data_IF_087048189090
#
_entry.id   IF_087048189090
#
_cell.length_a   1.000
_cell.length_b   1.000
_cell.length_c   1.000
_cell.angle_alpha   90.00
_cell.angle_beta   90.00
_cell.angle_gamma   90.00
#
_symmetry.space_group_name_H-M   'P 1'
#
loop_
_entity.id
_entity.type
_entity.pdbx_description
1 polymer ?
#
# COMPACT_ATOMS: atom_id res chain seq x y z
N UNK A 1 -13.85 -75.42 -54.77
CA UNK A 1 -15.00 -75.84 -54.36
C UNK A 1 -14.09 -75.33 -52.54
N UNK A 2 -14.37 -74.62 -51.59
CA UNK A 2 -14.22 -74.38 -50.15
C UNK A 2 -13.32 -73.36 -50.42
N UNK A 3 -14.06 -72.07 -49.55
CA UNK A 3 -13.76 -71.26 -47.91
C UNK A 3 -15.07 -70.67 -47.64
N UNK A 4 -15.20 -71.05 -46.27
CA UNK A 4 -16.26 -70.59 -45.13
C UNK A 4 -16.67 -68.92 -45.09
N UNK A 5 -17.19 -68.42 -44.78
CA UNK A 5 -17.29 -67.73 -43.99
C UNK A 5 -17.95 -67.75 -42.96
N UNK A 6 -17.05 -67.06 -42.15
CA UNK A 6 -17.35 -66.85 -40.76
C UNK A 6 -17.47 -65.40 -40.34
N UNK A 7 -18.75 -64.90 -39.83
CA UNK A 7 -19.02 -63.50 -39.50
C UNK A 7 -18.84 -63.76 -38.03
N UNK A 8 -17.88 -62.79 -37.35
CA UNK A 8 -17.68 -62.33 -36.15
C UNK A 8 -18.33 -61.08 -35.59
N UNK A 9 -18.95 -60.93 -35.11
CA UNK A 9 -19.88 -59.64 -34.51
C UNK A 9 -18.99 -59.07 -32.92
N UNK A 10 -17.85 -57.94 -33.44
CA UNK A 10 -17.17 -57.63 -32.58
C UNK A 10 -18.31 -56.39 -31.43
N UNK A 11 -18.50 -56.73 -29.98
CA UNK A 11 -18.98 -56.17 -29.22
C UNK A 11 -17.80 -54.68 -29.29
N UNK A 12 -18.33 -53.44 -29.41
CA UNK A 12 -17.37 -52.77 -28.87
C UNK A 12 -17.04 -51.97 -27.55
N UNK A 13 -15.98 -52.20 -26.81
CA UNK A 13 -15.50 -51.66 -25.36
C UNK A 13 -15.79 -50.37 -25.11
N UNK A 14 -16.40 -49.58 -24.56
CA UNK A 14 -16.69 -47.90 -24.24
C UNK A 14 -15.48 -48.34 -23.47
N UNK A 15 -14.47 -47.52 -23.54
CA UNK A 15 -13.71 -47.08 -22.50
C UNK A 15 -13.53 -45.90 -21.72
N UNK A 16 -14.59 -45.92 -20.03
CA UNK A 16 -14.54 -44.80 -19.83
C UNK A 16 -13.35 -44.39 -19.35
N UNK A 17 -12.65 -43.85 -19.85
CA UNK A 17 -11.46 -42.62 -19.42
C UNK A 17 -12.29 -41.81 -17.97
N UNK A 18 -11.89 -42.02 -16.99
CA UNK A 18 -12.02 -41.67 -15.93
C UNK A 18 -11.51 -40.01 -15.70
N UNK A 19 -12.29 -39.21 -15.52
CA UNK A 19 -11.75 -37.61 -15.82
C UNK A 19 -11.26 -37.73 -14.30
N UNK A 20 -9.67 -37.97 -14.11
CA UNK A 20 -9.30 -37.78 -12.16
C UNK A 20 -9.49 -36.12 -12.49
N UNK A 21 -10.32 -35.82 -11.54
CA UNK A 21 -10.22 -34.81 -10.82
C UNK A 21 -9.47 -33.99 -10.16
N UNK A 22 -9.30 -33.16 -11.04
CA UNK A 22 -7.76 -31.82 -11.07
C UNK A 22 -7.70 -31.41 -9.33
N UNK A 23 -6.87 -31.82 -8.53
CA UNK A 23 -6.09 -31.41 -7.83
C UNK A 23 -6.62 -29.50 -7.84
N UNK A 24 -6.74 -29.30 -6.83
CA UNK A 24 -7.08 -27.62 -7.09
C UNK A 24 -5.83 -26.36 -6.64
N UNK A 25 -5.01 -26.54 -7.81
CA UNK A 25 -3.58 -26.04 -7.54
C UNK A 25 -3.34 -24.80 -7.17
N UNK A 26 -2.66 -24.97 -5.74
CA UNK A 26 -2.79 -23.76 -4.83
C UNK A 26 -2.52 -23.06 -5.62
N UNK A 27 -2.37 -21.36 -5.83
CA UNK A 27 -1.93 -20.40 -6.17
C UNK A 27 -0.91 -19.99 -5.26
N UNK A 28 0.43 -19.76 -6.39
CA UNK A 28 1.87 -19.29 -5.99
C UNK A 28 1.65 -17.69 -4.69
N UNK A 29 2.64 -17.74 -4.49
CA UNK A 29 2.95 -16.61 -3.19
C UNK A 29 2.78 -15.03 -4.50
N UNK A 30 3.43 -15.32 -5.57
CA UNK A 30 3.25 -14.15 -6.95
C UNK A 30 2.40 -13.81 -7.67
N UNK A 31 1.31 -15.37 -7.56
CA UNK A 31 -0.11 -14.90 -8.05
C UNK A 31 -1.12 -14.61 -6.80
N UNK A 32 -0.61 -14.33 -5.92
CA UNK A 32 -1.59 -13.52 -4.83
C UNK A 32 -1.37 -12.44 -4.39
N UNK A 33 0.08 -12.14 -4.45
CA UNK A 33 0.56 -11.07 -4.33
C UNK A 33 -0.06 -9.87 -5.62
N UNK A 34 0.50 -10.23 -6.87
CA UNK A 34 -0.47 -9.85 -8.28
C UNK A 34 -2.04 -10.20 -7.94
N UNK A 35 -2.85 -10.78 -7.73
CA UNK A 35 -3.86 -10.94 -7.44
C UNK A 35 -5.13 -9.80 -6.20
N UNK A 36 -3.88 -9.78 -4.98
CA UNK A 36 -4.11 -8.52 -4.23
C UNK A 36 -4.48 -7.59 -4.90
N UNK A 37 -2.86 -6.64 -5.52
CA UNK A 37 -2.90 -6.02 -6.31
C UNK A 37 -3.85 -5.34 -7.13
N UNK A 38 -4.31 -6.42 -8.34
CA UNK A 38 -5.17 -6.01 -9.10
C UNK A 38 -6.90 -5.53 -8.46
N UNK A 39 -7.17 -6.35 -7.45
CA UNK A 39 -7.84 -6.27 -6.57
C UNK A 39 -7.96 -4.87 -5.84
N UNK A 40 -7.10 -4.11 -5.55
CA UNK A 40 -6.76 -2.90 -4.93
C UNK A 40 -6.92 -1.83 -6.38
N UNK A 41 -6.30 -2.14 -7.53
CA UNK A 41 -6.80 -1.86 -8.67
C UNK A 41 -8.62 -1.70 -9.16
N UNK A 42 -8.86 -2.50 -9.25
CA UNK A 42 -10.60 -2.60 -9.33
C UNK A 42 -11.58 -2.35 -8.52
N UNK A 43 -10.98 -1.57 -7.32
CA UNK A 43 -11.53 -1.03 -6.27
C UNK A 43 -11.12 0.32 -6.46
N UNK A 44 -9.79 0.87 -6.83
CA UNK A 44 -9.53 2.20 -7.69
C UNK A 44 -10.35 2.66 -8.94
N UNK A 45 -10.59 1.70 -9.29
CA UNK A 45 -11.54 1.65 -10.46
C UNK A 45 -13.16 1.69 -10.30
N UNK A 46 -13.57 1.71 -9.06
CA UNK A 46 -15.17 1.69 -8.91
C UNK A 46 -15.75 0.20 -9.11
N UNK A 47 -14.78 -0.43 -9.92
CA UNK A 47 -15.13 -2.21 -9.68
C UNK A 47 -15.66 -2.96 -9.04
N UNK A 48 -16.27 -2.73 -7.87
CA UNK A 48 -16.40 -3.12 -6.37
C UNK A 48 -17.00 -4.87 -6.77
N UNK A 49 -17.56 -5.57 -8.22
CA UNK A 49 -18.10 -6.76 -8.08
C UNK A 49 -16.93 -7.26 -8.50
N UNK A 50 -16.25 -6.87 -9.36
CA UNK A 50 -15.21 -7.56 -9.85
C UNK A 50 -13.94 -7.91 -8.48
N UNK A 51 -13.77 -6.62 -7.22
CA UNK A 51 -12.59 -6.48 -6.57
C UNK A 51 -13.55 -7.55 -5.32
N UNK A 52 -14.45 -7.84 -4.85
CA UNK A 52 -15.08 -8.38 -4.30
C UNK A 52 -14.86 -9.85 -5.19
N UNK A 53 -14.84 -10.41 -6.08
CA UNK A 53 -14.53 -11.64 -6.95
C UNK A 53 -13.15 -12.09 -6.31
N UNK A 54 -12.36 -10.94 -7.12
CA UNK A 54 -10.73 -11.04 -6.40
C UNK A 54 -10.89 -11.10 -4.99
N UNK A 55 -11.32 -10.53 -4.20
CA UNK A 55 -10.77 -10.82 -2.85
C UNK A 55 -11.16 -11.81 -2.25
N UNK A 56 -12.81 -12.75 -2.45
CA UNK A 56 -13.36 -14.18 -2.04
C UNK A 56 -12.05 -14.84 -2.69
N UNK A 57 -11.65 -14.89 -3.87
CA UNK A 57 -10.67 -16.01 -4.73
C UNK A 57 -9.32 -15.47 -3.61
N UNK A 58 -8.59 -14.58 -2.77
CA UNK A 58 -7.92 -14.15 -2.13
C UNK A 58 -7.86 -15.38 -0.82
N UNK A 59 -8.63 -14.88 -0.36
CA UNK A 59 -9.51 -15.35 0.94
C UNK A 59 -9.25 -17.37 0.98
N UNK A 60 -10.09 -17.63 -0.60
CA UNK A 60 -9.84 -18.93 -0.40
C UNK A 60 -8.40 -19.66 -0.30
N UNK A 61 -7.93 -18.50 -0.75
CA UNK A 61 -6.34 -19.84 -1.52
C UNK A 61 -5.62 -18.74 -0.29
N UNK A 62 -5.62 -18.03 0.31
CA UNK A 62 -4.47 -17.81 1.48
C UNK A 62 -4.80 -18.23 2.84
N UNK A 63 -3.91 -18.55 3.18
CA UNK A 63 -3.24 -19.03 4.91
C UNK A 63 -3.07 -17.69 5.72
N UNK A 64 -2.44 -16.68 5.30
CA UNK A 64 -2.72 -15.14 6.05
C UNK A 64 -2.54 -14.25 4.66
N UNK A 65 -3.81 -13.21 5.18
CA UNK A 65 -3.86 -12.12 4.13
C UNK A 65 -2.43 -11.09 4.55
N UNK A 66 -1.84 -10.08 3.87
CA UNK A 66 -1.76 -8.97 4.07
C UNK A 66 -2.61 -8.20 4.46
N UNK A 67 -2.48 -7.10 5.49
CA UNK A 67 -3.56 -6.42 6.27
C UNK A 67 -3.90 -5.48 5.04
N UNK A 68 -2.93 -4.71 4.36
CA UNK A 68 -3.26 -4.26 2.98
C UNK A 68 -4.26 -4.63 1.52
N UNK A 69 -4.57 -5.73 2.00
CA UNK A 69 -5.45 -6.62 0.86
C UNK A 69 -6.62 -6.59 1.87
N UNK A 70 -6.83 -6.89 2.78
CA UNK A 70 -8.15 -7.36 3.75
C UNK A 70 -8.41 -5.89 3.92
N UNK A 71 -7.75 -5.10 4.28
CA UNK A 71 -8.66 -4.16 4.23
C UNK A 71 -9.28 -3.47 3.42
N UNK A 72 -8.78 -3.20 2.13
CA UNK A 72 -9.79 -2.82 1.27
C UNK A 72 -10.65 -4.03 0.58
N UNK A 73 -10.27 -5.06 0.51
CA UNK A 73 -11.25 -6.28 0.38
C UNK A 73 -12.15 -6.52 1.49
N UNK A 74 -12.21 -5.37 2.46
CA UNK A 74 -14.09 -5.62 3.38
C UNK A 74 -14.23 -3.73 3.37
N UNK A 75 -13.17 -3.19 2.60
CA UNK A 75 -13.70 -1.63 2.27
C UNK A 75 -15.02 -1.84 1.19
N UNK A 76 -14.63 -2.72 -0.32
CA UNK A 76 -15.02 -3.54 -1.23
C UNK A 76 -16.58 -3.84 -1.02
N UNK A 77 -16.40 -5.04 0.19
CA UNK A 77 -17.74 -5.15 0.93
C UNK A 77 -18.47 -4.49 1.28
N UNK A 78 -17.90 -3.43 1.88
CA UNK A 78 -18.65 -2.42 2.45
C UNK A 78 -19.63 -1.83 1.57
N UNK A 79 -19.22 -1.13 0.70
CA UNK A 79 -19.63 -0.69 -0.71
C UNK A 79 -20.61 -1.32 -1.19
N UNK A 80 -20.26 -2.53 -1.75
CA UNK A 80 -21.67 -2.93 -2.01
C UNK A 80 -22.81 -4.41 -0.76
N UNK A 81 -22.48 -3.79 0.40
CA UNK A 81 -23.44 -3.58 1.31
C UNK A 81 -23.63 -5.51 1.72
N UNK A 82 -22.48 -5.81 1.68
CA UNK A 82 -22.09 -7.23 2.23
C UNK A 82 -21.67 -6.75 3.96
N UNK A 83 -22.44 -6.27 4.95
CA UNK A 83 -22.00 -6.15 6.12
C UNK A 83 -21.75 -7.60 6.97
N UNK A 84 -22.68 -8.51 6.59
CA UNK A 84 -22.50 -10.04 7.29
C UNK A 84 -21.40 -10.80 6.79
N UNK A 85 -20.89 -10.77 5.89
CA UNK A 85 -20.00 -11.32 5.42
C UNK A 85 -18.49 -10.43 6.31
N UNK A 86 -18.20 -8.98 6.40
CA UNK A 86 -17.50 -8.36 6.84
C UNK A 86 -17.59 -8.75 8.90
N UNK A 87 -18.50 -8.73 8.91
CA UNK A 87 -18.33 -9.32 10.53
C UNK A 87 -17.86 -11.04 11.23
N UNK A 88 -18.21 -11.88 9.61
CA UNK A 88 -17.82 -13.21 10.12
C UNK A 88 -15.82 -13.38 9.75
N UNK A 89 -15.65 -12.02 8.75
CA UNK A 89 -14.24 -12.20 8.37
C UNK A 89 -13.36 -11.79 9.47
N UNK A 90 -14.05 -10.48 9.89
CA UNK A 90 -13.63 -9.79 11.08
C UNK A 90 -13.54 -10.60 12.56
N UNK A 91 -14.42 -11.64 12.76
CA UNK A 91 -14.63 -12.26 14.05
C UNK A 91 -13.43 -13.20 13.74
N UNK A 92 -12.98 -13.53 12.39
CA UNK A 92 -12.12 -14.56 12.73
C UNK A 92 -10.72 -14.26 12.35
N UNK A 93 -10.35 -12.84 13.20
CA UNK A 93 -9.07 -12.36 12.56
C UNK A 93 -8.30 -12.41 13.75
N UNK A 94 -6.87 -12.58 13.69
CA UNK A 94 -6.00 -12.51 15.12
C UNK A 94 -6.30 -10.92 15.81
N UNK A 95 -6.06 -10.70 17.14
CA UNK A 95 -6.20 -9.60 17.90
C UNK A 95 -4.85 -8.40 17.32
N UNK A 96 -3.87 -8.82 16.57
CA UNK A 96 -3.24 -7.97 15.74
C UNK A 96 -3.46 -7.27 15.34
N UNK A 97 -4.01 -8.06 13.87
CA UNK A 97 -4.95 -7.90 13.02
C UNK A 97 -5.68 -6.91 12.99
N UNK A 98 -6.64 -6.97 14.11
CA UNK A 98 -8.22 -6.37 14.19
C UNK A 98 -7.63 -4.73 14.68
N UNK A 99 -6.73 -5.04 15.33
CA UNK A 99 -5.68 -3.52 15.54
C UNK A 99 -5.60 -2.50 15.06
N UNK A 100 -4.68 -3.20 13.59
CA UNK A 100 -4.91 -2.38 12.27
C UNK A 100 -5.68 -2.34 11.42
N UNK A 101 -6.76 -2.94 11.45
CA UNK A 101 -8.32 -2.97 10.69
C UNK A 101 -9.32 -2.19 10.92
N UNK A 102 -9.41 -2.15 12.62
CA UNK A 102 -10.37 -1.49 13.01
C UNK A 102 -9.96 0.04 13.17
N UNK A 103 -8.70 0.59 13.52
CA UNK A 103 -8.61 1.92 12.97
C UNK A 103 -9.15 2.90 11.93
N UNK A 104 -9.27 1.53 10.83
CA UNK A 104 -9.86 2.36 9.31
C UNK A 104 -11.68 3.28 9.53
N UNK A 105 -12.15 4.00 9.49
CA UNK A 105 -13.06 4.96 9.84
C UNK A 105 -14.10 3.94 9.38
N UNK A 106 -14.10 3.67 8.05
CA UNK A 106 -15.23 2.81 7.42
C UNK A 106 -15.80 1.48 7.98
N UNK A 107 -14.67 1.21 9.04
CA UNK A 107 -14.73 -0.27 9.76
C UNK A 107 -14.74 0.27 10.94
N UNK A 108 -14.31 1.09 11.74
CA UNK A 108 -14.96 1.59 12.95
C UNK A 108 -16.28 1.35 13.72
N UNK A 109 -17.05 1.55 12.78
CA UNK A 109 -18.12 1.27 12.95
C UNK A 109 -19.00 0.32 13.19
N UNK A 110 -18.30 -1.17 13.67
CA UNK A 110 -18.46 -2.42 13.54
C UNK A 110 -18.66 -2.32 15.10
N UNK A 111 -19.59 -2.80 15.74
CA UNK A 111 -19.20 -3.45 17.38
C UNK A 111 -17.58 -3.61 17.38
N UNK A 112 -17.61 -4.89 17.03
CA UNK A 112 -15.95 -5.92 16.91
C UNK A 112 -14.69 -4.29 17.17
N UNK A 113 -14.89 -3.52 16.32
CA UNK A 113 -13.64 -2.56 16.02
C UNK A 113 -13.71 -1.72 17.14
N UNK A 114 -14.98 -1.31 17.57
CA UNK A 114 -15.61 0.24 19.25
C UNK A 114 -14.19 -0.32 19.72
N UNK A 115 -13.73 -1.59 20.18
CA UNK A 115 -12.90 -1.72 21.17
C UNK A 115 -11.41 -1.67 20.71
N UNK A 116 -10.84 -0.94 19.64
CA UNK A 116 -9.44 -1.21 19.09
C UNK A 116 -9.63 0.33 18.24
N UNK A 117 -10.61 0.86 18.38
CA UNK A 117 -10.23 2.04 17.13
C UNK A 117 -9.72 3.94 17.74
N UNK A 118 -9.09 3.87 19.22
CA UNK A 118 -8.70 4.78 19.80
C UNK A 118 -6.98 4.40 19.91
N UNK A 119 -6.25 5.26 18.76
CA UNK A 119 -4.60 5.16 19.18
C UNK A 119 -4.12 5.64 19.75
N UNK A 120 -3.78 5.32 21.05
CA UNK A 120 -2.94 6.25 22.31
C UNK A 120 -1.57 6.19 21.93
N UNK A 121 -1.08 7.70 22.27
CA UNK A 121 0.29 8.00 22.27
C UNK A 121 0.83 8.59 22.88
N UNK A 122 2.19 8.25 23.31
CA UNK A 122 2.46 9.34 24.27
C UNK A 122 2.76 10.08 24.55
N UNK A 123 2.69 11.38 23.75
CA UNK A 123 2.88 12.75 23.29
C UNK A 123 1.71 13.17 22.18
N UNK A 124 0.65 13.67 23.05
CA UNK A 124 -0.18 14.28 21.89
C UNK A 124 0.15 15.26 21.76
N UNK A 125 1.12 16.15 22.42
CA UNK A 125 1.17 17.91 22.03
C UNK A 125 2.10 17.58 20.90
N UNK A 126 3.51 16.87 20.57
CA UNK A 126 4.09 16.42 19.70
C UNK A 126 3.11 15.76 18.27
N UNK A 127 2.57 15.09 18.82
CA UNK A 127 1.61 14.42 17.43
C UNK A 127 0.96 15.43 17.33
N UNK A 128 0.08 16.16 17.55
CA UNK A 128 -0.20 17.58 16.73
C UNK A 128 0.10 18.49 15.99
N UNK A 129 1.07 18.50 16.47
CA UNK A 129 2.50 19.49 15.84
C UNK A 129 2.87 18.40 14.59
N UNK A 130 3.43 17.76 14.45
CA UNK A 130 3.70 16.94 13.07
C UNK A 130 2.53 16.93 12.36
N UNK A 131 1.53 16.47 12.90
CA UNK A 131 0.07 16.71 11.79
C UNK A 131 0.10 17.96 11.65
N UNK A 132 0.29 18.85 12.12
CA UNK A 132 0.27 19.79 11.71
C UNK A 132 1.11 20.59 10.37
N UNK A 133 2.47 19.87 10.84
CA UNK A 133 3.51 20.15 9.62
C UNK A 133 3.11 19.36 8.59
N UNK A 134 2.36 17.92 8.71
CA UNK A 134 2.22 16.86 7.25
C UNK A 134 0.94 17.24 6.49
N UNK A 135 0.01 18.28 7.39
CA UNK A 135 -0.82 18.65 6.13
C UNK A 135 0.13 19.90 5.73
N UNK A 136 0.28 20.67 6.09
CA UNK A 136 1.13 21.71 5.53
C UNK A 136 2.02 21.39 4.29
N UNK A 137 2.78 20.28 4.73
CA UNK A 137 3.58 19.66 3.45
C UNK A 137 3.05 19.34 2.65
N UNK A 138 1.73 18.56 2.82
CA UNK A 138 0.59 18.21 1.53
C UNK A 138 0.15 19.44 0.93
N UNK A 139 -0.43 20.39 1.71
CA UNK A 139 -1.65 21.05 0.92
C UNK A 139 -0.51 21.72 -0.49
N UNK A 140 0.91 22.19 0.27
CA UNK A 140 2.09 22.53 -0.93
C UNK A 140 1.88 22.24 -2.30
N UNK A 141 1.89 20.75 -1.95
CA UNK A 141 1.81 19.55 -2.94
C UNK A 141 0.30 19.39 -3.85
N UNK A 142 -0.46 20.44 -3.70
CA UNK A 142 -1.74 20.26 -3.95
C UNK A 142 -3.06 19.67 -3.11
N UNK A 143 -2.09 18.72 -2.34
CA UNK A 143 -3.29 17.57 -1.61
C UNK A 143 -3.88 17.84 0.27
N UNK A 144 -4.74 18.24 -0.29
CA UNK A 144 -5.35 18.80 1.03
C UNK A 144 -5.82 17.58 1.97
N UNK A 145 -5.14 17.17 2.79
CA UNK A 145 -6.02 15.89 3.83
C UNK A 145 -7.01 16.55 4.75
N UNK A 146 -8.34 16.19 4.06
CA UNK A 146 -9.58 16.58 4.69
C UNK A 146 -9.61 15.68 5.69
N UNK A 147 -9.49 14.37 5.70
CA UNK A 147 -9.72 13.03 6.39
C UNK A 147 -9.06 13.18 7.62
N UNK A 148 -7.54 14.08 7.28
CA UNK A 148 -7.03 13.84 8.75
C UNK A 148 -7.51 15.59 9.38
N UNK A 149 -7.49 16.25 8.47
CA UNK A 149 -8.23 17.70 9.41
C UNK A 149 -9.69 17.24 10.06
N UNK A 150 -10.41 16.35 9.71
CA UNK A 150 -11.41 15.88 10.52
C UNK A 150 -11.35 15.15 11.87
N UNK A 151 -10.22 13.71 11.65
CA UNK A 151 -10.04 13.36 12.40
C UNK A 151 -9.06 13.87 13.87
N UNK A 152 -8.27 14.67 13.56
CA UNK A 152 -7.48 15.40 14.42
C UNK A 152 -8.40 16.91 14.61
N UNK A 153 -9.47 17.43 14.46
CA UNK A 153 -10.33 18.45 14.74
C UNK A 153 -9.69 19.82 14.22
N UNK A 154 -9.19 19.70 13.55
CA UNK A 154 -8.07 21.25 12.47
C UNK A 154 -8.71 21.78 11.83
N UNK A 155 -8.98 23.19 12.10
CA UNK A 155 -9.76 23.78 10.20
C UNK A 155 -8.07 24.29 9.70
N UNK A 156 -8.27 24.75 8.56
CA UNK A 156 -6.75 24.70 7.50
C UNK A 156 -6.07 26.01 7.95
N UNK A 157 -7.05 27.25 8.86
CA UNK A 157 -6.02 28.53 9.03
C UNK A 157 -5.47 28.02 10.60
N UNK A 158 -5.67 26.98 10.95
CA UNK A 158 -4.92 26.29 12.34
C UNK A 158 -3.47 26.11 11.42
N UNK A 159 -3.17 25.64 10.29
CA UNK A 159 -2.30 24.77 10.07
C UNK A 159 -1.68 24.92 8.56
N UNK A 160 -2.35 25.70 7.47
CA UNK A 160 -1.65 26.33 6.18
C UNK A 160 -0.93 27.79 6.87
N UNK A 161 0.26 27.80 6.67
CA UNK A 161 1.22 29.10 6.99
C UNK A 161 1.31 29.66 5.94
N UNK A 162 1.49 28.93 4.53
CA UNK A 162 2.19 29.67 3.33
C UNK A 162 1.49 28.48 2.32
N UNK A 163 1.69 29.19 0.86
CA UNK A 163 1.57 28.36 -0.14
C UNK A 163 2.86 28.13 -0.88
N UNK A 164 4.07 28.09 -0.53
CA UNK A 164 5.22 27.91 -1.22
C UNK A 164 5.73 26.60 -1.03
N UNK A 165 5.95 25.85 -1.25
CA UNK A 165 6.50 24.35 -1.11
C UNK A 165 7.87 24.39 -0.51
N UNK A 166 8.81 25.83 -1.11
CA UNK A 166 10.57 25.66 -1.05
C UNK A 166 11.03 26.23 0.38
N UNK A 167 10.10 26.93 0.67
CA UNK A 167 9.46 27.87 2.21
C UNK A 167 9.42 26.46 3.65
N UNK A 168 8.36 25.57 2.94
CA UNK A 168 7.65 24.51 4.15
C UNK A 168 8.64 23.71 3.69
N UNK A 169 8.83 23.09 2.80
CA UNK A 169 10.17 22.09 2.95
C UNK A 169 11.42 22.52 3.98
N UNK A 170 11.92 23.23 3.87
CA UNK A 170 13.03 24.09 4.77
C UNK A 170 12.42 24.44 6.43
N UNK A 171 11.17 24.66 6.48
CA UNK A 171 11.08 25.46 7.65
C UNK A 171 10.69 23.66 8.51
N UNK A 172 9.81 22.59 7.77
CA UNK A 172 9.39 21.38 8.18
C UNK A 172 10.67 20.83 8.31
N UNK A 173 12.29 20.60 7.58
CA UNK A 173 13.22 20.34 7.94
C UNK A 173 14.00 20.74 9.29
N UNK A 174 14.19 22.20 9.33
CA UNK A 174 14.51 22.70 10.41
C UNK A 174 14.04 22.51 11.80
N UNK A 175 12.92 22.47 11.42
CA UNK A 175 11.60 22.09 12.65
C UNK A 175 11.64 20.54 13.19
N UNK A 176 11.96 19.53 12.29
CA UNK A 176 12.04 18.35 12.36
C UNK A 176 13.37 18.30 13.06
N UNK A 177 14.62 18.66 12.97
CA UNK A 177 15.79 18.63 13.49
C UNK A 177 15.99 18.97 14.77
N UNK A 178 15.42 20.02 15.48
CA UNK A 178 15.06 20.38 16.42
C UNK A 178 14.21 19.43 17.75
N UNK A 179 13.18 18.80 16.90
CA UNK A 179 12.33 17.46 17.33
C UNK A 179 13.41 16.28 17.44
N UNK A 180 14.31 16.01 16.42
CA UNK A 180 14.64 14.69 16.84
C UNK A 180 15.81 14.93 17.85
N UNK A 181 16.54 16.21 17.73
CA UNK A 181 17.39 16.58 18.74
C UNK A 181 16.90 16.61 20.86
N UNK A 182 15.82 16.94 20.27
CA UNK A 182 14.91 16.89 21.83
C UNK A 182 14.22 15.65 22.44
N UNK A 183 13.65 15.04 21.23
CA UNK A 183 13.25 13.61 21.89
C UNK A 183 13.41 12.45 20.89
N UNK A 184 14.93 12.37 20.14
CA UNK A 184 15.00 11.38 19.65
C UNK A 184 14.19 11.08 18.11
N UNK A 185 14.09 10.17 17.24
CA UNK A 185 13.63 10.23 15.94
C UNK A 185 12.55 9.81 16.91
N UNK A 186 11.05 10.29 16.00
CA UNK A 186 9.49 9.90 16.63
C UNK A 186 9.39 8.30 16.09
N UNK A 187 8.43 7.95 17.36
CA UNK A 187 8.43 6.73 16.81
C UNK A 187 6.50 6.25 16.80
N UNK A 188 5.62 5.31 16.39
CA UNK A 188 4.20 5.31 16.30
C UNK A 188 3.51 4.87 17.88
N UNK A 189 4.70 4.78 18.80
CA UNK A 189 4.07 4.78 20.11
C UNK A 189 4.08 6.30 20.83
N UNK A 190 5.40 6.96 20.47
CA UNK A 190 5.30 8.22 20.86
C UNK A 190 4.07 9.38 20.14
N UNK A 191 3.87 9.05 18.67
CA UNK A 191 3.15 10.06 18.08
C UNK A 191 1.90 9.65 16.77
N UNK A 192 2.24 8.64 17.17
CA UNK A 192 1.27 7.79 16.09
C UNK A 192 1.05 7.87 14.93
N UNK A 193 0.48 6.94 13.83
CA UNK A 193 0.85 6.37 12.68
C UNK A 193 0.65 7.40 11.89
N UNK A 194 -0.01 8.26 11.64
CA UNK A 194 -0.34 9.67 11.28
C UNK A 194 0.39 10.47 10.96
N UNK A 195 1.04 10.75 12.19
CA UNK A 195 2.12 11.85 12.53
C UNK A 195 3.50 10.93 11.98
N UNK A 196 3.66 9.73 12.17
CA UNK A 196 5.32 8.66 11.59
C UNK A 196 5.17 8.99 10.01
N UNK A 197 4.06 9.31 9.39
CA UNK A 197 3.62 9.14 8.36
C UNK A 197 4.19 10.20 7.82
N UNK A 198 4.12 11.75 8.25
CA UNK A 198 4.57 12.34 7.89
C UNK A 198 5.71 13.38 8.36
N UNK A 199 6.31 12.81 9.43
CA UNK A 199 7.80 12.52 9.84
C UNK A 199 8.73 12.02 8.20
N UNK A 200 7.94 10.79 7.81
CA UNK A 200 8.64 10.18 6.35
C UNK A 200 8.39 11.37 5.42
N UNK A 201 7.43 11.93 5.21
CA UNK A 201 7.03 12.81 3.87
C UNK A 201 8.03 13.93 4.08
N UNK A 202 8.16 14.68 5.53
CA UNK A 202 8.88 16.00 5.63
C UNK A 202 10.56 15.58 5.20
N UNK A 203 11.05 14.54 5.48
CA UNK A 203 12.02 13.86 5.47
C UNK A 203 12.47 13.63 3.79
N UNK A 204 11.34 12.83 3.24
CA UNK A 204 11.08 12.50 1.47
C UNK A 204 11.00 13.83 0.85
N UNK A 205 10.70 14.95 1.10
CA UNK A 205 10.67 16.27 0.80
C UNK A 205 11.69 17.00 0.77
N UNK A 206 12.96 16.95 1.79
CA UNK A 206 14.07 17.57 2.64
C UNK A 206 15.23 17.82 1.11
N UNK A 207 15.18 17.75 -0.25
CA UNK A 207 15.64 17.79 -1.42
C UNK A 207 17.11 18.86 -0.94
N UNK A 208 16.04 19.99 -0.47
CA UNK A 208 17.30 21.15 -0.11
C UNK A 208 18.24 20.66 0.86
N UNK A 209 18.74 19.76 1.10
CA UNK A 209 19.44 19.25 1.96
C UNK A 209 19.99 18.02 2.38
N UNK A 210 20.45 17.65 0.89
CA UNK A 210 20.93 16.17 0.31
C UNK A 210 21.77 15.22 1.34
N UNK A 211 22.48 16.02 1.80
CA UNK A 211 23.42 15.27 3.15
C UNK A 211 22.53 14.83 4.39
N UNK A 212 21.51 15.85 4.97
CA UNK A 212 20.54 15.52 5.82
C UNK A 212 19.67 14.46 5.51
N UNK A 213 19.03 14.72 4.44
CA UNK A 213 18.15 13.57 4.02
C UNK A 213 18.71 12.32 3.80
N UNK A 214 20.13 12.12 3.48
CA UNK A 214 20.72 11.15 3.30
C UNK A 214 20.82 10.23 4.72
N UNK A 215 21.20 11.24 5.60
CA UNK A 215 21.77 10.79 7.07
C UNK A 215 20.07 10.26 7.34
N UNK A 216 18.88 10.52 7.33
CA UNK A 216 17.77 9.80 7.79
C UNK A 216 17.42 8.59 7.34
N UNK A 217 18.31 7.95 6.77
CA UNK A 217 17.86 6.65 5.72
C UNK A 217 17.57 5.43 6.43
N UNK A 218 18.95 5.52 7.63
CA UNK A 218 19.10 4.71 8.85
C UNK A 218 17.74 4.66 9.61
N UNK A 219 17.39 5.94 10.00
CA UNK A 219 16.72 6.47 11.24
C UNK A 219 14.80 5.37 10.36
N UNK A 220 15.14 5.62 9.09
CA UNK A 220 14.08 5.16 8.73
C UNK A 220 13.81 3.79 8.08
N UNK A 221 14.89 3.25 8.07
CA UNK A 221 15.02 1.38 7.72
C UNK A 221 14.92 0.90 9.53
N UNK A 222 15.47 1.83 10.27
CA UNK A 222 15.16 1.02 11.81
C UNK A 222 13.62 1.21 12.19
N UNK A 223 12.61 2.24 11.79
CA UNK A 223 11.47 2.91 11.87
C UNK A 223 10.57 1.41 10.92
N UNK A 224 11.21 0.99 9.92
CA UNK A 224 10.41 0.17 9.22
C UNK A 224 10.41 -1.48 9.42
N UNK A 225 11.50 -1.93 10.26
CA UNK A 225 12.34 -2.89 10.72
C UNK A 225 11.22 -2.72 12.51
N UNK A 226 10.92 -1.47 12.88
CA UNK A 226 9.95 -1.67 14.42
C UNK A 226 8.77 -1.44 13.66
N UNK A 227 8.03 -1.61 12.56
CA UNK A 227 7.26 -1.45 12.32
C UNK A 227 6.02 0.48 12.56
N UNK A 228 7.11 1.00 12.51
CA UNK A 228 6.27 2.74 12.94
C UNK A 228 6.62 3.44 11.37
N UNK A 229 6.87 2.48 10.43
CA UNK A 229 7.08 3.31 9.05
C UNK A 229 6.78 1.73 8.22
N UNK A 230 6.66 1.56 7.26
CA UNK A 230 5.99 0.92 5.71
C UNK A 230 7.26 0.34 5.35
N UNK A 231 7.51 -0.57 4.67
CA UNK A 231 8.72 -0.86 3.75
C UNK A 231 9.06 -0.04 2.35
N UNK A 232 7.80 0.66 2.06
CA UNK A 232 7.83 1.24 0.80
C UNK A 232 8.46 2.48 1.02
N UNK A 233 8.39 3.55 2.36
CA UNK A 233 8.94 4.16 2.92
C UNK A 233 10.34 4.26 2.78
N UNK A 234 11.21 3.36 2.93
CA UNK A 234 12.21 2.86 2.74
C UNK A 234 12.77 2.96 1.32
N UNK A 235 11.88 2.87 0.52
CA UNK A 235 12.18 2.22 -1.10
C UNK A 235 12.05 3.47 -1.86
N UNK A 236 11.05 4.33 -1.33
CA UNK A 236 11.00 5.56 -1.81
C UNK A 236 12.30 7.13 -1.47
N UNK A 237 12.49 6.78 -0.28
CA UNK A 237 13.87 7.45 -0.07
C UNK A 237 15.08 7.10 -0.42
N UNK A 238 15.55 5.39 -0.40
CA UNK A 238 16.43 5.26 -1.19
C UNK A 238 16.77 5.76 -2.79
N UNK A 239 15.48 5.30 -3.48
CA UNK A 239 15.39 5.73 -5.07
C UNK A 239 15.75 7.12 -5.13
N UNK A 240 14.99 8.03 -4.30
CA UNK A 240 14.95 9.32 -4.46
C UNK A 240 16.64 10.24 -4.32
N UNK A 241 17.28 9.42 -3.24
CA UNK A 241 18.69 9.63 -2.72
C UNK A 241 19.23 9.21 -3.67
N UNK A 242 19.37 7.91 -4.25
CA UNK A 242 20.33 7.76 -5.54
C UNK A 242 19.86 8.43 -7.07
N UNK A 243 18.65 8.74 -7.50
CA UNK A 243 18.70 9.42 -8.65
C UNK A 243 19.44 10.47 -7.84
N UNK A 244 18.85 11.28 -7.45
CA UNK A 244 19.54 13.05 -7.14
C UNK A 244 21.18 13.21 -6.68
N UNK A 245 21.65 11.83 -6.74
CA UNK A 245 23.14 11.85 -6.48
C UNK A 245 23.21 11.06 -7.81
N UNK A 246 22.49 11.15 -9.22
CA UNK A 246 23.30 10.53 -10.28
C UNK A 246 23.19 9.04 -10.60
N UNK A 247 22.95 8.46 -9.26
CA UNK A 247 23.16 6.94 -9.24
C UNK A 247 22.19 5.95 -9.91
N UNK A 248 22.05 4.42 -10.16
CA UNK A 248 20.81 4.57 -10.19
C UNK A 248 19.82 3.74 -9.08
N UNK A 249 18.29 3.98 -9.17
CA UNK A 249 17.54 3.74 -8.04
C UNK A 249 17.86 1.49 -8.43
N UNK A 250 16.77 1.71 -7.30
CA UNK A 250 16.43 -0.19 -7.03
C UNK A 250 15.29 -0.64 -7.05
N UNK A 251 14.22 -0.01 -6.90
CA UNK A 251 12.87 -0.20 -6.27
C UNK A 251 11.90 0.76 -7.71
N UNK A 252 12.33 1.73 -8.42
CA UNK A 252 11.52 1.60 -9.55
C UNK A 252 10.43 3.08 -8.76
N UNK A 253 10.55 3.68 -7.64
CA UNK A 253 9.71 4.59 -7.58
C UNK A 253 10.24 6.62 -7.79
N UNK A 254 11.47 6.55 -8.71
CA UNK A 254 11.11 7.44 -9.18
C UNK A 254 10.82 7.47 -10.95
N UNK A 255 10.64 8.42 -11.48
CA UNK A 255 10.40 8.94 -13.30
C UNK A 255 11.08 9.85 -13.46
N UNK A 256 11.60 9.43 -14.72
CA UNK A 256 12.74 10.40 -15.36
C UNK A 256 11.29 11.38 -16.21
N UNK A 257 10.16 10.86 -16.36
CA UNK A 257 9.14 11.70 -17.57
C UNK A 257 7.93 10.77 -17.01
N UNK A 258 6.87 11.68 -16.68
CA UNK A 258 5.48 11.48 -16.70
C UNK A 258 4.90 12.27 -17.68
N UNK A 259 4.32 12.06 -18.22
CA UNK A 259 3.05 12.42 -19.45
C UNK A 259 1.78 11.85 -19.59
N UNK A 260 0.78 12.19 -19.04
CA UNK A 260 -0.18 11.64 -19.02
C UNK A 260 -1.62 11.96 -20.70
N UNK A 261 -1.06 13.31 -21.19
CA UNK A 261 -1.57 13.38 -22.31
C UNK A 261 -0.88 12.34 -23.42
N UNK A 262 0.23 12.05 -23.30
CA UNK A 262 0.95 11.18 -24.75
C UNK A 262 1.33 10.12 -24.06
N UNK A 263 0.33 9.62 -22.58
CA UNK A 263 0.26 8.21 -22.12
C UNK A 263 2.11 7.81 -21.67
N UNK A 264 3.07 8.75 -21.73
CA UNK A 264 4.09 7.97 -21.41
C UNK A 264 4.37 8.27 -19.93
N UNK A 265 4.79 7.13 -19.25
CA UNK A 265 6.08 7.13 -18.05
C UNK A 265 6.68 6.01 -18.18
N UNK A 266 8.25 6.65 -18.05
CA UNK A 266 9.53 6.21 -17.88
C UNK A 266 9.87 6.46 -16.35
N UNK A 267 10.50 5.28 -16.26
CA UNK A 267 11.56 5.07 -14.73
C UNK A 267 12.84 6.21 -15.27
N UNK A 268 13.09 6.28 -13.97
CA UNK A 268 14.62 6.81 -14.13
C UNK A 268 15.16 5.33 -14.07
N UNK A 269 17.23 5.90 -14.20
CA UNK A 269 17.89 5.24 -14.11
C UNK A 269 17.41 3.71 -13.45
N UNK A 270 16.83 2.55 -13.63
CA UNK A 270 16.56 1.53 -12.58
C UNK A 270 17.91 0.52 -12.68
N UNK A 271 18.37 0.07 -11.43
CA UNK A 271 19.42 -1.18 -11.76
C UNK A 271 18.34 -2.49 -11.98
N UNK A 272 18.88 -3.47 -12.68
CA UNK A 272 18.12 -4.88 -12.84
C UNK A 272 16.66 -4.43 -12.77
N UNK A 273 16.09 -4.07 -13.95
CA UNK A 273 14.71 -4.27 -14.45
C UNK A 273 13.89 -5.38 -14.45
N UNK A 274 14.80 -6.26 -14.75
CA UNK A 274 14.09 -7.87 -14.63
C UNK A 274 13.55 -8.67 -13.38
N UNK A 275 14.32 -8.07 -12.75
CA UNK A 275 14.42 -8.50 -11.19
C UNK A 275 13.35 -7.93 -10.58
N UNK A 276 13.07 -6.57 -11.03
CA UNK A 276 12.38 -5.24 -10.34
C UNK A 276 11.24 -5.33 -9.27
N UNK A 277 10.12 -6.26 -10.23
CA UNK A 277 8.78 -7.24 -9.71
C UNK A 277 8.74 -8.04 -8.32
N UNK A 278 10.35 -8.86 -8.79
CA UNK A 278 10.54 -9.31 -7.43
C UNK A 278 11.10 -8.54 -6.33
N UNK A 279 12.00 -7.40 -6.43
CA UNK A 279 12.31 -6.44 -5.10
C UNK A 279 10.88 -6.04 -4.63
N UNK A 280 10.25 -5.18 -5.48
CA UNK A 280 9.37 -4.90 -4.91
C UNK A 280 7.72 -5.53 -4.12
N UNK A 281 8.00 -7.38 -4.70
CA UNK A 281 6.98 -7.95 -3.83
C UNK A 281 7.37 -8.36 -2.71
N UNK A 282 9.01 -8.01 -2.96
CA UNK A 282 9.62 -8.77 -1.02
C UNK A 282 9.50 -7.64 -0.30
N UNK A 283 9.21 -6.09 -0.33
CA UNK A 283 8.83 -5.51 0.29
C UNK A 283 7.20 -5.11 0.51
N UNK A 284 6.43 -5.54 -0.41
CA UNK A 284 4.83 -5.57 -0.68
C UNK A 284 4.57 -4.63 -0.97
N UNK A 285 5.58 -3.53 -2.19
CA UNK A 285 4.80 -3.27 -3.22
C UNK A 285 4.25 -3.55 -4.23
N UNK A 286 3.34 -2.27 -4.96
CA UNK A 286 2.58 -3.08 -5.97
C UNK A 286 3.83 -3.08 -7.66
N UNK A 287 2.92 -4.00 -8.67
CA UNK A 287 3.44 -4.23 -9.71
C UNK A 287 4.19 -2.54 -9.95
N UNK A 288 5.66 -2.95 -10.97
CA UNK A 288 6.06 -1.49 -10.97
C UNK A 288 4.97 -1.11 -12.56
N UNK A 289 4.61 -2.32 -13.63
CA UNK A 289 3.28 -1.87 -14.63
C UNK A 289 2.16 -1.24 -13.72
N UNK A 290 1.40 -1.78 -12.99
CA UNK A 290 0.41 -1.37 -11.98
C UNK A 290 0.72 0.28 -11.69
N UNK A 291 1.62 0.03 -11.00
CA UNK A 291 2.56 1.79 -10.71
C UNK A 291 2.58 2.73 -11.38
N UNK A 292 3.09 2.42 -12.72
CA UNK A 292 3.43 3.33 -13.77
C UNK A 292 1.68 3.72 -14.30
N UNK A 293 0.56 3.01 -14.31
CA UNK A 293 -0.60 3.60 -14.71
C UNK A 293 -1.30 4.22 -13.53
N UNK A 294 -0.92 4.18 -12.03
CA UNK A 294 -1.50 5.03 -11.50
C UNK A 294 -1.04 6.42 -11.61
N UNK A 295 0.00 6.02 -12.21
CA UNK A 295 0.86 7.92 -11.98
C UNK A 295 0.23 8.42 -13.06
N UNK A 296 -0.20 7.59 -14.15
CA UNK A 296 -1.37 8.43 -15.30
C UNK A 296 -2.00 8.75 -15.01
N UNK A 297 -2.82 7.91 -14.19
CA UNK A 297 -4.44 8.48 -13.68
C UNK A 297 -4.16 9.48 -12.94
N UNK A 298 -3.25 10.15 -11.94
CA UNK A 298 -2.90 10.65 -10.97
C UNK A 298 -3.11 12.41 -11.81
N UNK A 299 -2.22 12.16 -12.72
CA UNK A 299 -2.46 13.76 -13.68
C UNK A 299 -2.89 13.62 -14.16
N UNK A 300 -3.99 12.65 -14.59
CA UNK A 300 -5.29 13.64 -15.19
C UNK A 300 -6.46 14.07 -14.26
N UNK A 301 -6.52 13.84 -13.18
CA UNK A 301 -7.10 15.00 -12.03
C UNK A 301 -6.88 16.55 -11.94
#
# INVERSE_FOLDING_TARGET
MKNKILIHVIFGLISFTSCEHGKSQQMTDVEMWQLGWRMIGSSMDENFELANIQFDTILKNSKTIDSKYLITGLEVKKEIGKDEEIIEILSSQPIEMLQEICKKQVLSNFEICKKYSVEIVENEKLQLELIKMYVNDQYVRSNLMTDILQKYNLSKDQVIIDSNGINTDERNRERLKEIIDKYGFPTKKMVGKDAMNGVFFMIQHADGENAWQKSQLTNIKNAVKMGDLDSQSYAYLYDRIKINSGEKQLYGTQFANVDAVNNIVELDKTEDIDNLDKRRMEIGMMPIEMYKKLMLKNIRK
#
